data_IF_693725411610
#
_entry.id   IF_693725411610
#
_cell.length_a   1.000
_cell.length_b   1.000
_cell.length_c   1.000
_cell.angle_alpha   90.00
_cell.angle_beta   90.00
_cell.angle_gamma   90.00
#
_symmetry.space_group_name_H-M   'P 1'
#
loop_
_entity.id
_entity.type
_entity.pdbx_description
1 polymer ?
#
# COMPACT_ATOMS: atom_id res chain seq x y z
N UNK A 1 25.29 -1.22 -18.57
CA UNK A 1 23.43 -0.93 -18.19
C UNK A 1 24.06 0.31 -17.49
N UNK A 2 23.33 1.48 -17.24
CA UNK A 2 23.64 2.72 -16.70
C UNK A 2 22.68 3.40 -16.29
N UNK A 3 22.31 2.52 -14.65
CA UNK A 3 21.73 3.10 -13.92
C UNK A 3 21.17 4.26 -13.28
N UNK A 4 20.19 5.26 -13.34
CA UNK A 4 20.24 6.46 -13.45
C UNK A 4 19.00 6.93 -12.24
N UNK A 5 19.86 7.62 -11.49
CA UNK A 5 19.29 8.52 -10.07
C UNK A 5 18.30 9.52 -10.20
N UNK A 6 17.15 9.96 -10.00
CA UNK A 6 16.02 10.10 -9.88
C UNK A 6 16.35 11.43 -8.93
N UNK A 7 16.47 12.93 -10.11
CA UNK A 7 17.13 14.31 -8.98
C UNK A 7 15.52 14.50 -8.05
N UNK A 8 14.53 13.95 -7.79
CA UNK A 8 13.54 14.87 -6.98
C UNK A 8 13.73 13.63 -5.76
N UNK A 9 13.50 12.79 -6.20
CA UNK A 9 13.22 11.91 -4.70
C UNK A 9 14.94 10.47 -4.14
N UNK A 10 15.53 10.61 -5.12
CA UNK A 10 16.90 10.05 -4.80
C UNK A 10 16.61 8.36 -4.92
N UNK A 11 16.28 8.12 -5.84
CA UNK A 11 15.88 6.24 -6.22
C UNK A 11 16.12 6.13 -7.49
N UNK A 12 17.03 4.50 -7.53
CA UNK A 12 17.49 4.55 -8.77
C UNK A 12 16.31 4.09 -10.00
N UNK A 13 16.13 4.41 -10.46
CA UNK A 13 15.68 4.23 -12.18
C UNK A 13 16.14 3.33 -12.84
N UNK A 14 15.50 2.27 -13.87
CA UNK A 14 15.53 1.37 -14.89
C UNK A 14 16.08 2.57 -15.89
N UNK A 15 16.71 2.09 -16.77
CA UNK A 15 17.64 2.72 -17.61
C UNK A 15 15.75 2.93 -19.52
N UNK A 16 15.73 3.92 -19.58
CA UNK A 16 14.76 3.75 -20.56
C UNK A 16 13.42 4.54 -20.30
N UNK A 17 13.42 4.72 -18.78
CA UNK A 17 12.71 5.00 -18.23
C UNK A 17 12.35 6.89 -18.10
N UNK A 18 11.26 7.18 -18.85
CA UNK A 18 11.21 9.04 -19.06
C UNK A 18 10.80 9.48 -17.91
N UNK A 19 9.80 9.03 -16.82
CA UNK A 19 9.91 9.53 -15.62
C UNK A 19 9.65 8.32 -14.42
N UNK A 20 10.50 8.67 -12.91
CA UNK A 20 10.82 8.27 -11.50
C UNK A 20 9.64 7.50 -11.39
N UNK A 21 9.22 5.78 -11.36
CA UNK A 21 8.41 5.39 -11.27
C UNK A 21 7.92 5.49 -9.12
N UNK A 22 8.92 6.23 -8.77
CA UNK A 22 8.18 6.35 -7.35
C UNK A 22 7.69 7.78 -6.97
N UNK A 23 8.27 8.57 -7.71
CA UNK A 23 7.74 10.27 -7.53
C UNK A 23 7.09 10.99 -8.79
N UNK A 24 7.58 10.04 -9.80
CA UNK A 24 6.42 10.75 -11.15
C UNK A 24 7.45 12.28 -11.98
N UNK A 25 8.93 12.36 -11.25
CA UNK A 25 9.55 13.66 -11.61
C UNK A 25 10.42 12.72 -13.33
N UNK A 26 10.29 13.76 -14.29
CA UNK A 26 10.67 13.39 -15.46
C UNK A 26 12.06 13.50 -15.48
N UNK A 27 12.65 11.97 -15.98
CA UNK A 27 13.87 11.67 -15.81
C UNK A 27 14.90 11.97 -17.57
N UNK A 28 15.28 13.27 -17.41
CA UNK A 28 15.68 13.99 -19.10
C UNK A 28 16.67 12.60 -19.79
N UNK A 29 15.96 12.79 -20.87
CA UNK A 29 16.78 11.76 -22.13
C UNK A 29 16.85 12.92 -23.13
N UNK A 30 18.34 12.78 -23.18
CA UNK A 30 18.80 13.11 -24.19
C UNK A 30 18.02 12.97 -25.57
N UNK A 31 17.07 13.43 -26.46
CA UNK A 31 16.89 12.22 -27.55
C UNK A 31 17.94 12.56 -28.44
N UNK A 32 17.99 11.61 -29.23
CA UNK A 32 18.15 11.89 -30.72
C UNK A 32 17.43 10.99 -31.16
N UNK A 33 16.43 11.80 -32.23
CA UNK A 33 16.31 10.78 -33.45
C UNK A 33 14.67 10.36 -34.23
N UNK A 34 13.99 10.92 -34.24
CA UNK A 34 12.86 10.36 -34.57
C UNK A 34 12.93 10.41 -36.15
N UNK A 35 13.22 9.53 -37.08
CA UNK A 35 12.50 9.38 -38.63
C UNK A 35 11.57 8.56 -38.58
N UNK A 36 10.20 8.64 -39.20
CA UNK A 36 8.78 8.33 -39.32
C UNK A 36 9.08 7.02 -40.12
N UNK A 37 8.23 5.88 -39.85
CA UNK A 37 7.70 5.18 -40.45
C UNK A 37 6.71 4.60 -39.48
N UNK A 38 5.72 4.59 -40.32
CA UNK A 38 3.52 3.75 -39.56
C UNK A 38 3.99 2.00 -39.99
N UNK A 39 4.08 1.36 -38.74
CA UNK A 39 2.76 0.69 -39.06
C UNK A 39 1.98 0.09 -38.58
N UNK A 40 0.46 -0.12 -39.01
CA UNK A 40 -0.70 -0.83 -38.41
C UNK A 40 -0.95 -0.59 -37.18
N UNK A 41 -1.97 -0.11 -37.39
CA UNK A 41 -3.49 -0.62 -36.11
C UNK A 41 -3.92 -2.49 -36.74
N UNK A 42 -3.76 -3.05 -35.85
CA UNK A 42 -4.26 -3.88 -35.51
C UNK A 42 -3.59 -5.33 -34.14
N UNK A 43 -5.06 -5.90 -33.90
CA UNK A 43 -4.40 -6.49 -32.70
C UNK A 43 -4.33 -6.19 -30.85
N UNK A 44 -4.90 -5.06 -30.54
CA UNK A 44 -4.84 -4.27 -29.10
C UNK A 44 -6.73 -5.08 -28.55
N UNK A 45 -7.27 -4.80 -29.27
CA UNK A 45 -8.82 -4.74 -28.97
C UNK A 45 -8.90 -6.48 -28.58
N UNK A 46 -8.49 -7.52 -29.20
CA UNK A 46 -8.91 -8.43 -29.00
C UNK A 46 -8.05 -9.24 -27.44
N UNK A 47 -6.96 -8.64 -26.59
CA UNK A 47 -6.72 -8.70 -25.45
C UNK A 47 -7.57 -8.26 -24.13
N UNK A 48 -7.51 -7.19 -24.63
CA UNK A 48 -8.63 -6.41 -23.27
C UNK A 48 -9.92 -7.00 -23.38
N UNK A 49 -10.57 -7.48 -24.58
CA UNK A 49 -11.83 -8.06 -24.40
C UNK A 49 -11.99 -9.29 -23.61
N UNK A 50 -10.77 -10.19 -24.00
CA UNK A 50 -10.32 -11.42 -23.05
C UNK A 50 -10.27 -11.34 -21.79
N UNK A 51 -9.62 -9.92 -21.22
CA UNK A 51 -9.27 -9.82 -19.80
C UNK A 51 -10.62 -9.14 -19.16
N UNK A 52 -11.61 -8.77 -20.04
CA UNK A 52 -12.73 -8.26 -19.14
C UNK A 52 -13.61 -9.32 -18.85
N UNK A 53 -13.88 -10.00 -19.67
CA UNK A 53 -14.43 -11.27 -19.31
C UNK A 53 -13.72 -12.05 -18.00
N UNK A 54 -13.22 -12.40 -17.82
CA UNK A 54 -12.23 -13.46 -16.77
C UNK A 54 -12.46 -12.34 -15.41
N UNK A 55 -12.08 -11.59 -15.12
CA UNK A 55 -12.53 -10.50 -13.98
C UNK A 55 -14.01 -10.06 -13.51
N UNK A 56 -14.42 -11.22 -12.99
CA UNK A 56 -15.85 -10.45 -11.97
C UNK A 56 -15.37 -9.47 -11.78
N UNK A 57 -16.46 -8.16 -11.86
CA UNK A 57 -16.54 -7.07 -11.01
C UNK A 57 -17.08 -7.12 -9.51
N UNK A 58 -16.04 -8.14 -8.89
CA UNK A 58 -15.80 -7.59 -7.48
C UNK A 58 -14.91 -6.67 -7.16
N UNK A 59 -15.85 -5.60 -6.87
CA UNK A 59 -15.27 -4.04 -6.35
C UNK A 59 -15.23 -4.80 -4.97
N UNK A 60 -13.96 -3.54 -4.30
CA UNK A 60 -13.49 -4.30 -2.90
C UNK A 60 -14.37 -3.71 -2.34
N UNK A 61 -15.24 -4.42 -1.29
CA UNK A 61 -16.17 -3.87 -0.30
C UNK A 61 -15.94 -2.99 0.54
N UNK A 62 -16.82 -1.75 1.31
CA UNK A 62 -16.96 -0.69 1.76
C UNK A 62 -15.72 -1.12 2.94
N UNK A 63 -16.17 -1.86 3.57
CA UNK A 63 -15.60 -2.34 5.12
C UNK A 63 -13.90 -2.61 4.74
N UNK A 64 -13.57 -3.23 3.83
CA UNK A 64 -12.33 -3.40 3.52
C UNK A 64 -11.41 -2.36 3.00
N UNK A 65 -12.17 -1.15 1.99
CA UNK A 65 -12.00 0.35 1.57
C UNK A 65 -11.54 0.82 2.95
N UNK A 66 -12.73 1.19 3.90
CA UNK A 66 -12.33 1.92 5.05
C UNK A 66 -11.29 1.11 5.90
N UNK A 67 -10.73 0.17 6.00
CA UNK A 67 -9.80 -0.63 6.57
C UNK A 67 -8.56 -0.31 5.96
N UNK A 68 -8.18 -0.01 4.63
CA UNK A 68 -7.31 0.30 4.02
C UNK A 68 -7.08 1.82 4.66
N UNK A 69 -8.25 2.48 4.40
CA UNK A 69 -7.88 4.04 4.50
C UNK A 69 -7.47 4.36 6.19
N UNK A 70 -7.70 3.63 7.29
CA UNK A 70 -7.65 3.72 8.08
C UNK A 70 -5.71 3.25 8.30
N UNK A 71 -5.23 2.07 7.55
CA UNK A 71 -3.84 2.08 7.64
C UNK A 71 -3.36 3.20 6.84
N UNK A 72 -3.62 3.17 5.64
CA UNK A 72 -3.15 4.64 4.71
C UNK A 72 -2.95 5.78 5.24
N UNK A 73 -4.49 6.25 6.10
CA UNK A 73 -4.07 7.18 7.16
C UNK A 73 -3.34 7.42 8.34
N UNK A 74 -3.08 5.99 8.55
CA UNK A 74 -1.53 5.72 9.75
C UNK A 74 -0.39 5.67 9.60
N UNK A 75 0.09 5.30 7.83
CA UNK A 75 1.43 5.35 7.47
C UNK A 75 1.44 7.25 6.88
N UNK A 76 0.69 7.74 6.74
CA UNK A 76 0.63 9.29 6.35
C UNK A 76 1.13 9.54 8.28
N UNK A 77 0.27 9.88 8.88
CA UNK A 77 1.08 10.41 10.38
C UNK A 77 2.26 9.64 10.90
N UNK A 78 2.36 8.28 10.44
CA UNK A 78 3.95 8.24 10.93
C UNK A 78 5.13 8.92 10.30
N UNK A 79 4.42 8.96 9.26
CA UNK A 79 5.42 9.69 7.51
C UNK A 79 5.57 11.49 8.63
N UNK A 80 4.23 12.13 8.75
CA UNK A 80 4.76 13.03 9.04
C UNK A 80 5.40 13.60 10.56
N UNK A 81 4.83 12.81 11.46
CA UNK A 81 6.02 12.49 12.55
C UNK A 81 7.06 12.14 12.66
N UNK A 82 7.48 11.27 11.84
CA UNK A 82 8.80 10.98 11.41
C UNK A 82 10.09 12.31 10.97
N UNK A 83 9.30 13.04 10.28
CA UNK A 83 8.98 14.03 9.72
C UNK A 83 10.14 15.41 10.60
N UNK A 84 8.73 16.07 11.36
CA UNK A 84 8.85 16.51 12.09
C UNK A 84 10.14 16.35 13.51
N UNK A 85 10.09 15.04 13.56
CA UNK A 85 10.93 14.50 14.42
C UNK A 85 12.52 14.92 13.70
N UNK A 86 13.06 14.78 12.95
CA UNK A 86 13.81 14.75 11.74
C UNK A 86 14.34 16.24 11.92
N UNK A 87 13.23 17.32 11.80
CA UNK A 87 12.90 18.53 11.88
C UNK A 87 13.90 19.22 13.24
N UNK A 88 13.04 18.46 14.17
CA UNK A 88 13.74 18.86 15.81
C UNK A 88 15.09 18.33 15.33
N UNK A 89 15.98 17.73 15.39
CA UNK A 89 16.95 16.46 15.55
C UNK A 89 17.96 17.63 14.59
N UNK A 90 17.89 17.98 13.64
CA UNK A 90 18.25 19.12 12.87
C UNK A 90 18.31 20.52 13.57
N UNK A 91 17.56 20.83 13.72
CA UNK A 91 17.33 22.64 14.89
C UNK A 91 18.03 21.72 16.40
N UNK A 92 18.35 21.04 16.81
CA UNK A 92 19.15 20.70 18.18
C UNK A 92 20.55 20.69 17.59
N UNK A 93 21.08 20.24 16.27
CA UNK A 93 22.26 20.14 16.48
C UNK A 93 23.06 21.29 15.71
N UNK A 94 21.80 22.38 15.15
CA UNK A 94 22.28 23.90 14.40
C UNK A 94 22.18 24.77 15.59
N UNK A 95 22.54 24.40 16.73
CA UNK A 95 22.84 24.92 17.84
C UNK A 95 23.60 25.53 18.49
N UNK A 96 24.96 25.37 17.89
CA UNK A 96 26.54 25.74 17.97
C UNK A 96 26.71 26.95 17.13
N UNK A 97 25.80 27.71 17.41
CA UNK A 97 26.29 29.69 16.71
C UNK A 97 24.97 30.35 17.52
N UNK A 98 25.49 31.82 17.31
CA UNK A 98 25.07 33.11 17.85
C UNK A 98 23.87 33.22 17.24
N UNK A 99 22.78 32.20 17.38
CA UNK A 99 21.37 32.65 16.96
C UNK A 99 20.28 32.88 18.01
N UNK A 100 19.57 33.59 18.39
CA UNK A 100 18.36 34.23 19.10
C UNK A 100 17.83 32.49 19.74
N UNK A 101 18.61 32.24 20.77
CA UNK A 101 17.98 30.94 21.59
C UNK A 101 16.64 30.86 21.92
N UNK A 102 15.86 31.75 21.89
CA UNK A 102 14.71 31.82 22.23
C UNK A 102 13.52 31.44 21.63
N UNK A 103 13.72 31.57 20.32
CA UNK A 103 12.50 32.01 19.24
C UNK A 103 13.36 30.56 18.77
N UNK A 104 14.17 29.51 18.52
CA UNK A 104 14.49 28.07 18.37
C UNK A 104 13.71 27.43 19.19
N UNK A 105 14.00 27.70 20.58
CA UNK A 105 13.63 26.99 21.74
C UNK A 105 11.95 26.87 21.74
N UNK A 106 11.32 28.05 21.67
CA UNK A 106 9.86 27.99 20.76
C UNK A 106 9.05 26.73 19.61
N UNK A 107 10.16 27.19 18.42
CA UNK A 107 9.78 26.62 17.77
C UNK A 107 9.67 25.16 18.11
N UNK A 108 11.15 24.45 18.62
CA UNK A 108 10.98 23.18 19.18
C UNK A 108 10.10 22.24 20.00
N UNK A 109 10.03 23.14 20.76
CA UNK A 109 8.28 23.25 21.73
C UNK A 109 7.36 22.97 20.68
N UNK A 110 7.36 23.90 19.87
CA UNK A 110 5.66 23.34 18.97
C UNK A 110 5.55 22.42 18.20
N UNK A 111 6.95 22.01 17.78
CA UNK A 111 6.82 20.65 17.06
C UNK A 111 7.05 19.94 17.81
N UNK A 112 7.70 19.59 19.17
CA UNK A 112 7.90 18.37 20.18
C UNK A 112 5.83 17.93 20.10
N UNK A 113 5.40 19.32 20.65
CA UNK A 113 3.66 19.17 20.81
C UNK A 113 2.69 18.54 19.75
N UNK A 114 3.33 19.07 18.22
CA UNK A 114 2.70 18.52 17.18
C UNK A 114 3.03 16.96 17.38
N UNK A 115 4.08 16.52 17.26
CA UNK A 115 4.91 14.82 17.38
C UNK A 115 3.79 14.12 18.44
N UNK A 116 3.65 14.86 19.37
CA UNK A 116 3.10 14.35 20.50
C UNK A 116 1.07 14.09 20.43
N UNK A 117 0.56 15.19 19.50
CA UNK A 117 -0.33 15.09 19.12
C UNK A 117 -0.78 13.69 18.15
N UNK A 118 0.18 13.88 17.35
CA UNK A 118 0.72 12.87 16.20
C UNK A 118 0.72 11.42 16.56
N UNK A 119 1.36 11.13 17.51
CA UNK A 119 1.24 9.49 18.25
C UNK A 119 0.29 9.59 18.99
N UNK A 120 -0.84 10.32 19.69
CA UNK A 120 -2.34 10.04 20.37
C UNK A 120 -3.07 9.63 19.06
N UNK A 121 -2.78 10.54 17.80
CA UNK A 121 -4.02 10.14 16.65
C UNK A 121 -3.65 8.55 15.95
N UNK A 122 -2.22 8.64 16.19
CA UNK A 122 -1.86 7.42 15.56
C UNK A 122 -2.59 6.34 16.61
N UNK A 123 -2.42 6.42 18.17
CA UNK A 123 -2.57 5.41 18.53
C UNK A 123 -4.73 5.46 18.76
N UNK A 124 -5.07 6.34 17.84
CA UNK A 124 -6.65 5.91 18.28
C UNK A 124 -6.86 5.60 16.72
N UNK A 125 -6.17 5.66 15.69
CA UNK A 125 -6.44 5.24 14.60
C UNK A 125 -6.17 3.29 14.92
N UNK A 126 -4.84 2.72 15.44
CA UNK A 126 -4.75 1.74 15.65
C UNK A 126 -5.94 0.99 16.31
N UNK A 127 -6.35 1.44 17.17
CA UNK A 127 -7.93 0.63 17.82
C UNK A 127 -8.73 0.35 17.15
N UNK A 128 -8.79 1.16 15.84
CA UNK A 128 -10.26 1.34 15.11
C UNK A 128 -9.15 -0.31 13.52
N UNK A 129 -8.20 0.14 13.11
CA UNK A 129 -7.66 -0.99 12.46
C UNK A 129 -8.10 -2.46 12.94
N UNK A 130 -8.39 -2.95 11.93
CA UNK A 130 -9.11 -4.58 12.69
C UNK A 130 -8.29 -5.55 11.18
N UNK A 131 -8.11 -7.02 11.61
CA UNK A 131 -7.85 -8.14 10.40
C UNK A 131 -8.20 -7.92 9.46
N UNK A 132 -7.93 -8.36 8.54
CA UNK A 132 -7.86 -8.41 7.33
C UNK A 132 -8.37 -9.60 6.70
N UNK A 133 -9.20 -9.95 6.01
CA UNK A 133 -9.87 -11.01 5.63
C UNK A 133 -8.80 -12.56 5.43
N UNK A 134 -7.81 -12.38 5.06
CA UNK A 134 -6.51 -13.57 4.90
C UNK A 134 -5.70 -13.21 6.00
N UNK A 135 -5.86 -12.33 6.71
CA UNK A 135 -4.99 -12.27 8.16
C UNK A 135 -5.96 -13.00 8.89
N UNK A 136 -7.18 -12.47 9.09
CA UNK A 136 -8.15 -13.54 10.03
C UNK A 136 -8.52 -14.81 10.23
N UNK A 137 -8.03 -15.35 8.58
CA UNK A 137 -8.14 -16.55 8.37
C UNK A 137 -6.87 -17.35 8.78
N UNK A 138 -6.03 -16.94 8.45
CA UNK A 138 -4.93 -17.64 8.49
C UNK A 138 -4.75 -17.88 10.33
N UNK A 139 -4.83 -16.83 11.04
CA UNK A 139 -4.92 -16.49 12.58
C UNK A 139 -5.67 -17.91 13.30
N UNK A 140 -6.78 -18.09 12.38
CA UNK A 140 -8.24 -19.41 12.50
C UNK A 140 -7.56 -20.21 12.44
N UNK A 141 -6.51 -20.71 11.53
CA UNK A 141 -6.17 -21.88 10.75
C UNK A 141 -5.32 -22.07 12.07
N UNK A 142 -3.74 -21.31 12.00
CA UNK A 142 -2.62 -20.97 13.24
C UNK A 142 -3.71 -21.99 14.66
N UNK A 143 -4.53 -21.09 15.09
CA UNK A 143 -5.31 -21.77 16.25
C UNK A 143 -6.07 -22.92 16.57
N UNK A 144 -5.97 -23.50 15.36
CA UNK A 144 -6.70 -24.78 15.05
C UNK A 144 -5.57 -25.86 15.38
N UNK A 145 -4.72 -25.39 15.04
CA UNK A 145 -3.88 -26.30 14.84
C UNK A 145 -3.33 -26.34 15.82
N UNK A 146 -2.94 -25.29 16.80
CA UNK A 146 -2.50 -25.49 18.18
C UNK A 146 -3.68 -26.15 19.18
N UNK A 147 -4.94 -26.24 18.87
CA UNK A 147 -5.90 -26.85 19.28
C UNK A 147 -5.43 -28.27 19.16
N UNK A 148 -5.64 -28.47 18.15
CA UNK A 148 -5.18 -30.34 17.31
C UNK A 148 -3.43 -30.80 18.25
N UNK A 149 -2.76 -29.88 18.39
CA UNK A 149 -1.82 -30.18 18.92
C UNK A 149 -1.47 -30.30 20.57
N UNK A 150 -2.39 -29.73 20.65
CA UNK A 150 -2.88 -29.77 22.48
C UNK A 150 -3.43 -31.15 22.69
N UNK A 151 -4.71 -31.47 21.86
CA UNK A 151 -4.99 -32.17 21.28
C UNK A 151 -4.18 -33.61 21.82
N UNK A 152 -2.91 -33.89 20.69
CA UNK A 152 -2.22 -34.98 20.56
C UNK A 152 -1.49 -35.41 22.18
N UNK A 153 -1.30 -34.00 22.53
CA UNK A 153 -0.49 -34.41 24.10
C UNK A 153 -1.10 -34.59 24.90
N UNK A 154 -2.83 -34.12 25.42
CA UNK A 154 -3.48 -34.78 26.70
C UNK A 154 -3.48 -36.30 26.31
N UNK A 155 -3.64 -36.83 25.15
CA UNK A 155 -4.12 -38.24 24.43
C UNK A 155 -2.67 -38.85 24.74
N UNK A 156 -1.63 -38.42 24.51
CA UNK A 156 -0.35 -38.97 25.26
C UNK A 156 0.05 -39.08 26.59
N UNK A 157 -0.41 -38.23 27.11
CA UNK A 157 -0.22 -37.92 28.84
C UNK A 157 -1.52 -39.05 29.40
N UNK A 158 -2.27 -39.59 28.23
CA UNK A 158 -3.28 -40.81 28.35
C UNK A 158 -4.64 -40.30 29.53
N UNK A 159 -4.78 -38.94 29.63
CA UNK A 159 -5.48 -38.48 30.17
C UNK A 159 -7.02 -38.37 29.45
N UNK A 160 -7.15 -38.48 27.92
CA UNK A 160 -8.68 -38.67 27.43
C UNK A 160 -8.68 -40.38 26.50
N UNK A 161 -9.33 -40.75 26.26
CA UNK A 161 -9.44 -42.25 25.57
C UNK A 161 -8.91 -42.35 24.20
N UNK A 162 -8.90 -43.02 23.69
CA UNK A 162 -8.47 -43.12 21.80
C UNK A 162 -9.65 -42.99 21.63
N UNK A 163 -11.02 -43.42 21.65
CA UNK A 163 -12.36 -42.64 20.94
C UNK A 163 -12.12 -41.45 21.33
N UNK A 164 -12.74 -40.94 22.26
CA UNK A 164 -12.03 -39.33 22.46
C UNK A 164 -11.41 -38.75 21.30
N UNK A 165 -10.44 -38.97 21.55
CA UNK A 165 -9.64 -38.74 20.65
C UNK A 165 -9.62 -38.45 19.48
N UNK A 166 -10.02 -39.70 18.70
CA UNK A 166 -10.39 -39.57 17.35
C UNK A 166 -11.69 -39.07 16.64
N UNK A 167 -12.74 -38.60 17.77
CA UNK A 167 -13.61 -38.18 17.66
C UNK A 167 -13.57 -36.41 17.66
N UNK A 168 -12.58 -36.26 18.49
CA UNK A 168 -11.99 -34.44 18.62
C UNK A 168 -11.44 -34.26 17.17
N UNK A 169 -10.40 -34.94 17.02
CA UNK A 169 -9.07 -35.19 15.97
C UNK A 169 -10.24 -34.91 14.45
N UNK A 170 -10.99 -35.61 14.25
CA UNK A 170 -11.60 -35.40 13.06
C UNK A 170 -12.57 -34.38 13.36
N UNK A 171 -13.26 -33.63 14.04
CA UNK A 171 -14.13 -32.45 13.89
C UNK A 171 -13.09 -31.47 13.75
N UNK A 172 -11.55 -31.52 14.64
CA UNK A 172 -10.81 -30.53 14.34
C UNK A 172 -10.05 -30.49 12.25
N UNK A 173 -9.92 -31.75 12.13
CA UNK A 173 -9.09 -31.93 11.19
C UNK A 173 -10.36 -31.17 10.17
N UNK A 174 -12.14 -31.81 10.30
CA UNK A 174 -13.16 -31.44 9.62
C UNK A 174 -13.08 -29.41 8.97
N UNK A 175 -12.63 -29.10 10.49
CA UNK A 175 -12.74 -27.28 10.67
C UNK A 175 -11.59 -26.73 9.58
N UNK A 176 -10.54 -27.56 10.15
CA UNK A 176 -9.06 -27.16 9.67
C UNK A 176 -9.26 -27.23 7.71
N UNK A 177 -10.08 -28.03 7.28
CA UNK A 177 -10.45 -28.46 5.73
C UNK A 177 -11.20 -27.28 5.19
N UNK A 178 -12.61 -26.62 5.83
CA UNK A 178 -13.08 -25.35 5.71
C UNK A 178 -12.30 -24.23 6.30
N UNK A 179 -11.63 -24.16 6.98
CA UNK A 179 -10.95 -22.80 7.13
C UNK A 179 -9.98 -22.84 5.95
N UNK A 180 -9.19 -23.76 5.74
CA UNK A 180 -8.47 -23.60 4.31
C UNK A 180 -8.98 -23.12 3.17
N UNK A 181 -10.35 -24.31 2.81
CA UNK A 181 -11.36 -23.62 1.91
C UNK A 181 -11.31 -21.96 1.71
N UNK A 182 -12.00 -21.47 2.71
CA UNK A 182 -12.26 -19.93 3.20
C UNK A 182 -10.99 -19.67 3.10
N UNK A 183 -10.08 -19.94 3.44
CA UNK A 183 -8.79 -19.06 3.41
C UNK A 183 -8.12 -18.66 1.97
N UNK A 184 -8.91 -19.96 0.71
CA UNK A 184 -8.13 -20.13 -0.58
C UNK A 184 -8.79 -18.97 -1.15
N UNK A 185 -10.28 -19.26 -0.86
CA UNK A 185 -10.95 -18.10 -1.53
C UNK A 185 -10.81 -16.90 -1.08
N UNK A 186 -10.50 -16.41 0.50
CA UNK A 186 -10.46 -14.66 0.53
C UNK A 186 -8.80 -14.47 0.32
N UNK A 187 -8.06 -15.55 -0.44
CA UNK A 187 -7.08 -15.40 -1.13
C UNK A 187 -7.01 -14.45 -2.50
N UNK A 188 -7.78 -15.62 -3.19
CA UNK A 188 -7.93 -15.05 -4.51
C UNK A 188 -8.89 -13.80 -4.40
N UNK A 189 -9.46 -13.66 -3.94
CA UNK A 189 -10.46 -12.20 -3.46
C UNK A 189 -9.49 -11.10 -3.37
N UNK A 190 -8.15 -11.26 -2.27
CA UNK A 190 -7.49 -10.31 -1.97
C UNK A 190 -6.73 -9.52 -3.24
N UNK A 191 -6.26 -11.23 -3.92
CA UNK A 191 -5.54 -10.97 -5.37
C UNK A 191 -6.30 -10.20 -6.81
N UNK A 192 -7.55 -10.20 -6.48
CA UNK A 192 -8.76 -9.59 -7.35
C UNK A 192 -8.57 -8.11 -6.97
N UNK A 193 -8.82 -7.58 -5.37
CA UNK A 193 -8.80 -6.50 -5.41
C UNK A 193 -7.08 -5.81 -5.57
N UNK A 194 -6.06 -6.31 -5.52
CA UNK A 194 -4.36 -6.26 -6.11
C UNK A 194 -4.92 -5.77 -7.58
N UNK A 195 -5.59 -6.65 -8.68
CA UNK A 195 -5.51 -6.47 -9.58
C UNK A 195 -6.34 -5.26 -9.94
N UNK A 196 -7.36 -5.26 -9.19
CA UNK A 196 -8.25 -3.64 -9.01
C UNK A 196 -7.42 -2.53 -8.91
N UNK A 197 -6.91 -2.19 -8.17
CA UNK A 197 -6.15 -1.00 -7.32
C UNK A 197 -4.86 -0.72 -8.54
N UNK A 198 -4.31 -1.60 -9.24
CA UNK A 198 -3.13 -1.60 -9.95
C UNK A 198 -3.73 -0.68 -11.41
N UNK A 199 -5.12 -1.53 -11.99
CA UNK A 199 -5.52 -0.79 -12.97
C UNK A 199 -6.45 0.64 -12.79
N UNK A 200 -6.80 1.25 -11.29
CA UNK A 200 -6.65 2.26 -10.86
C UNK A 200 -6.01 3.22 -10.89
N UNK A 201 -4.83 2.79 -10.22
CA UNK A 201 -2.92 3.20 -9.86
C UNK A 201 -2.79 3.82 -11.62
N UNK A 202 -2.99 3.04 -12.47
CA UNK A 202 -2.38 3.08 -13.92
C UNK A 202 -3.53 4.10 -14.10
N UNK A 203 -4.62 4.38 -14.40
CA UNK A 203 -5.66 5.44 -14.73
C UNK A 203 -5.48 6.80 -14.43
N UNK A 204 -5.09 6.91 -12.95
CA UNK A 204 -4.73 7.86 -11.89
C UNK A 204 -3.44 8.48 -13.16
N UNK A 205 -1.90 7.72 -13.22
CA UNK A 205 -1.39 7.92 -13.84
C UNK A 205 -1.56 8.40 -15.43
N UNK A 206 -1.91 7.88 -15.99
CA UNK A 206 -2.43 8.70 -17.61
C UNK A 206 -3.82 9.57 -17.81
N UNK A 207 -4.63 9.88 -16.59
CA UNK A 207 -4.79 11.42 -16.00
C UNK A 207 -3.81 12.27 -15.89
N UNK A 208 -3.04 12.13 -15.28
CA UNK A 208 -1.99 12.89 -14.73
C UNK A 208 -1.24 13.27 -15.65
N UNK A 209 -0.74 12.57 -16.94
CA UNK A 209 0.04 13.19 -17.79
C UNK A 209 -0.77 13.73 -19.42
N UNK A 210 -2.51 13.23 -18.99
CA UNK A 210 -3.21 14.26 -19.75
C UNK A 210 -3.53 15.21 -19.13
N UNK A 211 -3.54 15.36 -18.08
CA UNK A 211 -3.72 16.39 -17.40
C UNK A 211 -2.32 17.81 -17.81
N UNK A 212 -0.69 16.99 -17.54
CA UNK A 212 0.22 17.95 -18.01
C UNK A 212 0.14 18.13 -19.35
N UNK A 213 -0.21 17.56 -20.63
CA UNK A 213 -0.17 17.70 -21.90
C UNK A 213 -1.07 18.39 -21.96
N UNK A 214 -2.59 18.95 -21.63
CA UNK A 214 -3.37 19.91 -21.44
C UNK A 214 -3.09 21.17 -20.73
N UNK A 215 -1.62 21.44 -19.83
CA UNK A 215 -1.63 22.17 -19.25
C UNK A 215 -0.58 22.65 -20.21
N UNK A 216 0.42 22.21 -21.08
CA UNK A 216 1.13 22.20 -21.92
C UNK A 216 1.01 22.88 -22.83
N UNK A 217 -0.23 22.23 -23.37
CA UNK A 217 -0.68 23.36 -24.74
C UNK A 217 -1.60 24.59 -24.30
N UNK A 218 -1.58 25.00 -23.42
CA UNK A 218 -1.94 26.48 -22.83
C UNK A 218 -3.89 25.96 -22.77
N UNK A 219 -4.43 24.87 -22.68
CA UNK A 219 -5.64 24.47 -22.85
C UNK A 219 -6.30 24.27 -21.26
N UNK A 220 -5.42 24.52 -20.24
CA UNK A 220 -5.39 24.44 -18.47
C UNK A 220 -4.50 25.78 -18.21
N UNK A 221 -4.79 26.31 -17.33
CA UNK A 221 -4.38 27.46 -16.55
C UNK A 221 -3.51 27.09 -15.56
N UNK A 222 -2.52 27.36 -15.47
CA UNK A 222 -1.54 27.29 -14.21
C UNK A 222 -2.15 26.65 -12.70
N UNK A 223 -2.68 27.50 -12.27
CA UNK A 223 -3.17 27.48 -11.01
C UNK A 223 -4.37 26.44 -10.78
N UNK A 224 -5.07 26.00 -11.81
CA UNK A 224 -5.81 25.18 -11.58
C UNK A 224 -5.08 23.46 -11.97
N UNK A 225 -4.34 23.64 -12.97
CA UNK A 225 -3.33 22.55 -13.06
C UNK A 225 -2.98 22.12 -12.17
N UNK A 226 -2.15 22.95 -11.27
CA UNK A 226 -1.52 22.76 -9.71
C UNK A 226 -2.17 22.00 -8.99
N UNK A 227 -3.97 22.38 -8.44
CA UNK A 227 -5.04 21.97 -8.19
C UNK A 227 -5.15 20.69 -8.22
N UNK A 228 -5.50 20.28 -9.56
CA UNK A 228 -5.86 19.07 -10.20
C UNK A 228 -4.94 18.24 -9.91
N UNK A 229 -3.20 19.00 -10.16
CA UNK A 229 -1.96 17.69 -9.99
C UNK A 229 -2.18 17.26 -8.42
N UNK A 230 -2.05 18.14 -7.71
CA UNK A 230 -1.81 17.75 -6.17
C UNK A 230 -2.72 17.06 -5.84
N UNK A 231 -4.36 16.94 -5.96
CA UNK A 231 -5.60 16.19 -5.70
C UNK A 231 -5.15 14.35 -6.19
N UNK A 232 -4.92 14.90 -7.86
CA UNK A 232 -4.09 13.76 -8.12
C UNK A 232 -3.14 12.57 -7.41
N UNK A 233 -1.97 12.89 -7.71
CA UNK A 233 -0.86 13.04 -6.21
C UNK A 233 -1.04 12.68 -5.24
N UNK A 234 -1.88 13.49 -4.51
CA UNK A 234 -2.59 12.34 -3.02
C UNK A 234 -3.53 11.27 -3.37
N UNK A 235 -4.48 10.79 -4.23
CA UNK A 235 -5.02 9.92 -4.53
C UNK A 235 -4.14 8.12 -5.16
N UNK A 236 -3.08 8.90 -6.20
CA UNK A 236 -2.09 7.95 -6.41
C UNK A 236 -1.56 7.40 -5.54
N UNK A 237 -0.47 8.20 -4.39
CA UNK A 237 -0.12 7.55 -3.21
C UNK A 237 -1.19 7.21 -2.23
N UNK A 238 -2.06 7.33 -2.33
CA UNK A 238 -3.04 6.40 -1.34
C UNK A 238 -3.42 5.42 -2.05
N UNK A 239 -3.45 5.26 -2.93
CA UNK A 239 -3.77 3.82 -3.57
C UNK A 239 -2.68 2.92 -4.18
N UNK A 240 -1.29 3.79 -3.80
CA UNK A 240 -0.55 2.99 -4.00
C UNK A 240 -0.21 1.88 -2.50
N UNK A 241 -0.36 2.65 -1.52
CA UNK A 241 -0.05 2.51 0.14
C UNK A 241 -0.90 1.22 0.45
N UNK A 242 -2.36 1.65 -0.49
CA UNK A 242 -3.57 0.02 -0.31
C UNK A 242 -3.21 -0.76 -0.45
N UNK A 243 -2.30 -0.71 -2.29
CA UNK A 243 -1.94 -1.78 -2.89
C UNK A 243 -0.88 -2.18 -2.15
N UNK A 244 -0.18 -1.82 -1.42
CA UNK A 244 1.25 -2.25 -0.84
C UNK A 244 0.67 -2.97 0.22
N UNK A 245 -0.21 -2.53 0.91
CA UNK A 245 -0.63 -2.97 2.34
C UNK A 245 -1.40 -4.58 2.18
N UNK A 246 -2.05 -4.62 0.25
CA UNK A 246 -2.90 -5.84 0.05
C UNK A 246 -1.72 -6.58 -0.66
N UNK A 247 -0.96 -6.23 -1.36
CA UNK A 247 0.72 -6.94 -1.26
C UNK A 247 1.66 -7.56 -0.16
N UNK A 248 1.52 -7.15 1.26
CA UNK A 248 1.90 -7.05 2.06
C UNK A 248 0.51 -8.62 2.89
N UNK A 249 -0.43 -8.59 2.67
CA UNK A 249 -1.24 -9.04 3.10
C UNK A 249 -1.32 -10.48 2.57
N UNK A 250 -0.98 -10.61 1.27
CA UNK A 250 -1.13 -11.58 0.34
C UNK A 250 0.45 -12.33 0.85
N UNK A 251 1.36 -11.91 1.00
CA UNK A 251 2.80 -12.31 1.11
C UNK A 251 2.91 -12.81 2.79
N UNK A 252 2.28 -12.48 3.80
CA UNK A 252 2.46 -12.63 4.71
C UNK A 252 1.57 -13.79 5.36
N UNK A 253 0.38 -14.08 4.92
CA UNK A 253 -0.96 -14.73 5.02
C UNK A 253 -1.33 -15.62 3.81
N UNK A 254 -0.82 -15.32 2.96
CA UNK A 254 -1.51 -16.45 1.55
C UNK A 254 -0.80 -17.33 0.96
#
# INVERSE_FOLDING_TARGET
MSEKVCPSCGKTAKAGMKYCMYCGEKLEEKDEWFSEEKPEEMQLESFHEAVEEISGKEEIPEDIKYQLELRTKLEELIGERSELTREIDRMMEGLSGDISIEEYKNKIKNLKNRVAELKKEEKDIEKLIKPLPLEKTSKEKEELKARLDKLKEVYRSKEISNETFEKLRKEYEKELEEIKKRHRIEKDRVESWIVHLEKERKNIQETLELLYARHKTGELAEGEYQKKKEELEKTLTRTQISLENLKIEVRQWG
#
